data_IF_754591879007
#
_entry.id   IF_754591879007
#
_cell.length_a   1.000
_cell.length_b   1.000
_cell.length_c   1.000
_cell.angle_alpha   90.00
_cell.angle_beta   90.00
_cell.angle_gamma   90.00
#
_symmetry.space_group_name_H-M   'P 1'
#
loop_
_entity.id
_entity.type
_entity.pdbx_description
1 polymer ?
#
# COMPACT_ATOMS: atom_id res chain seq x y z
N UNK A 1 2.07 12.15 -1.88
CA UNK A 1 1.12 13.17 -2.52
C UNK A 1 0.78 12.05 -3.78
N UNK A 2 -0.42 12.13 -4.39
CA UNK A 2 -0.13 11.41 -5.79
C UNK A 2 -0.59 12.72 -6.72
N UNK A 3 -0.58 12.19 -7.88
CA UNK A 3 -0.65 12.88 -8.96
C UNK A 3 -2.43 13.94 -8.91
N UNK A 4 -1.58 15.38 -8.84
CA UNK A 4 -2.73 16.31 -8.61
C UNK A 4 -3.62 16.64 -9.10
N UNK A 5 -3.78 16.41 -11.09
CA UNK A 5 -5.14 16.63 -12.02
C UNK A 5 -5.66 15.41 -11.75
N UNK A 6 -5.49 13.97 -11.66
CA UNK A 6 -6.14 13.03 -11.16
C UNK A 6 -7.14 13.11 -9.75
N UNK A 7 -6.08 13.09 -8.39
CA UNK A 7 -6.68 13.44 -7.53
C UNK A 7 -7.83 14.60 -7.20
N UNK A 8 -7.46 15.47 -8.10
CA UNK A 8 -8.69 16.89 -7.69
C UNK A 8 -10.12 16.52 -8.38
N UNK A 9 -9.42 16.09 -9.57
CA UNK A 9 -10.75 15.84 -10.43
C UNK A 9 -11.96 14.53 -9.56
N UNK A 10 -11.68 13.80 -8.63
CA UNK A 10 -12.33 13.48 -7.59
C UNK A 10 -12.80 13.61 -6.11
N UNK A 11 -11.69 14.33 -5.77
CA UNK A 11 -11.42 14.71 -4.18
C UNK A 11 -11.87 16.55 -4.07
N UNK A 12 -11.90 17.12 -4.86
CA UNK A 12 -11.50 18.54 -5.55
C UNK A 12 -10.62 18.58 -4.94
N UNK A 13 -9.53 19.81 -4.95
CA UNK A 13 -8.03 20.74 -4.64
C UNK A 13 -8.30 20.46 -2.77
N UNK A 14 -7.05 20.07 -2.11
CA UNK A 14 -7.40 19.93 -0.85
C UNK A 14 -7.22 20.68 0.14
N UNK A 15 -7.23 22.22 -0.76
CA UNK A 15 -7.22 23.41 -0.16
C UNK A 15 -8.61 23.47 0.31
N UNK A 16 -9.76 23.26 -0.95
CA UNK A 16 -11.06 23.00 -1.14
C UNK A 16 -12.23 22.63 -0.01
N UNK A 17 -11.06 20.68 -0.02
CA UNK A 17 -11.82 19.99 0.48
C UNK A 17 -11.05 18.93 1.29
N UNK A 18 -10.70 19.50 2.39
CA UNK A 18 -9.07 18.43 3.27
C UNK A 18 -10.00 17.96 3.79
N UNK A 19 -11.23 17.78 3.62
CA UNK A 19 -11.86 16.06 4.73
C UNK A 19 -11.73 15.27 4.07
N UNK A 20 -11.67 15.08 2.90
CA UNK A 20 -12.04 14.01 1.77
C UNK A 20 -10.95 13.28 1.71
N UNK A 21 -10.17 14.39 1.27
CA UNK A 21 -7.90 13.76 1.69
C UNK A 21 -7.76 13.18 3.05
N UNK A 22 -8.50 13.23 4.13
CA UNK A 22 -8.20 12.98 5.09
C UNK A 22 -9.13 11.46 5.15
N UNK A 23 -10.57 11.95 4.74
CA UNK A 23 -11.31 10.21 4.76
C UNK A 23 -11.14 9.09 3.75
N UNK A 24 -10.18 9.53 2.82
CA UNK A 24 -9.92 8.76 1.64
C UNK A 24 -8.34 8.18 2.15
N UNK A 25 -7.68 8.78 2.92
CA UNK A 25 -6.09 8.42 2.74
C UNK A 25 -6.31 7.00 4.16
N UNK A 26 -5.74 5.64 3.66
CA UNK A 26 -5.82 4.59 4.35
C UNK A 26 -4.85 4.65 5.85
N UNK A 27 -3.86 5.99 5.51
CA UNK A 27 -2.74 5.58 6.53
C UNK A 27 -3.62 6.12 8.09
N UNK A 28 -4.82 6.70 7.70
CA UNK A 28 -5.69 7.57 9.28
C UNK A 28 -5.60 6.26 9.89
N UNK A 29 -6.53 5.02 9.42
CA UNK A 29 -7.01 3.77 9.32
C UNK A 29 -6.76 3.23 9.96
N UNK A 30 -4.74 3.23 9.88
CA UNK A 30 -3.79 2.03 10.61
C UNK A 30 -4.18 1.59 11.52
N UNK A 31 -4.46 2.04 12.54
CA UNK A 31 -5.16 1.44 13.98
C UNK A 31 -6.18 0.44 13.85
N UNK A 32 -6.68 0.02 12.90
CA UNK A 32 -8.46 0.01 13.00
C UNK A 32 -7.63 -1.44 12.42
N UNK A 33 -6.53 -1.85 11.58
CA UNK A 33 -5.91 -3.09 11.14
C UNK A 33 -6.17 -3.97 12.08
N UNK A 34 -7.22 -5.33 11.57
CA UNK A 34 -7.34 -6.56 12.36
C UNK A 34 -7.37 -7.55 11.13
N UNK A 35 -7.29 -8.36 11.41
CA UNK A 35 -6.85 -9.76 10.20
C UNK A 35 -5.23 -9.97 10.15
N UNK A 36 -4.82 -10.32 8.74
CA UNK A 36 -3.14 -10.31 7.87
C UNK A 36 -3.05 -9.20 6.94
N UNK A 37 -2.32 -8.64 6.64
CA UNK A 37 -1.97 -7.58 5.56
C UNK A 37 -0.66 -8.12 4.75
N UNK A 38 -0.46 -8.34 3.54
CA UNK A 38 0.46 -8.18 2.69
C UNK A 38 0.08 -6.98 2.21
N UNK A 39 1.28 -6.71 1.71
CA UNK A 39 1.80 -5.15 1.03
C UNK A 39 2.80 -5.77 0.28
N UNK A 40 2.59 -5.48 -1.45
CA UNK A 40 3.58 -5.59 -2.41
C UNK A 40 3.48 -4.28 -3.50
N UNK A 41 4.66 -3.82 -3.33
CA UNK A 41 5.13 -2.87 -3.98
C UNK A 41 6.43 -2.78 -4.45
N UNK A 42 6.42 -2.08 -5.56
CA UNK A 42 7.67 -2.28 -6.91
C UNK A 42 8.72 -0.90 -5.89
N UNK A 43 9.92 -0.67 -6.21
CA UNK A 43 10.79 0.19 -5.75
C UNK A 43 11.07 1.23 -6.40
N UNK A 44 10.98 1.16 -7.59
CA UNK A 44 11.04 2.12 -8.82
C UNK A 44 9.36 2.91 -9.47
N UNK A 45 8.07 2.59 -8.95
CA UNK A 45 7.04 2.75 -9.21
C UNK A 45 7.14 4.72 -9.20
N UNK A 46 6.77 4.86 -10.47
CA UNK A 46 6.42 6.15 -10.82
C UNK A 46 5.28 6.88 -10.84
N UNK A 47 4.62 6.17 -11.00
CA UNK A 47 3.04 6.02 -10.57
C UNK A 47 2.83 6.86 -9.54
N UNK A 48 2.57 5.55 -8.49
CA UNK A 48 2.61 5.23 -7.42
C UNK A 48 3.51 5.48 -6.40
N UNK A 49 4.37 6.38 -5.45
CA UNK A 49 5.76 6.65 -4.93
C UNK A 49 5.68 5.64 -3.75
N UNK A 50 6.60 4.77 -4.02
CA UNK A 50 7.03 4.01 -3.22
C UNK A 50 7.44 4.39 -2.00
N UNK A 51 6.99 5.52 -1.42
CA UNK A 51 6.90 6.41 -0.01
C UNK A 51 6.02 6.18 0.45
N UNK A 52 4.71 6.15 -0.29
CA UNK A 52 3.12 5.54 0.46
C UNK A 52 3.79 4.43 0.97
N UNK A 53 4.05 3.19 0.81
CA UNK A 53 4.17 1.60 1.95
C UNK A 53 4.93 2.41 2.96
N UNK A 54 6.38 2.83 2.52
CA UNK A 54 7.19 3.54 4.02
C UNK A 54 6.88 4.34 4.61
N UNK A 55 5.90 5.10 4.88
CA UNK A 55 5.23 5.97 5.58
C UNK A 55 3.40 5.04 6.43
N UNK A 56 3.40 4.23 5.41
CA UNK A 56 2.13 3.15 6.22
C UNK A 56 3.14 2.06 7.04
N UNK A 57 4.13 1.63 6.69
CA UNK A 57 4.54 0.71 7.25
C UNK A 57 5.48 1.21 8.63
N UNK A 58 5.84 2.55 8.59
CA UNK A 58 6.59 3.65 9.83
C UNK A 58 4.85 3.58 10.57
N UNK A 59 4.10 3.83 10.12
CA UNK A 59 2.72 3.77 11.24
C UNK A 59 2.29 2.77 12.08
N UNK A 60 2.44 1.55 11.24
CA UNK A 60 2.04 0.22 11.66
C UNK A 60 3.11 -0.39 12.59
N UNK A 61 4.03 0.19 12.30
CA UNK A 61 5.32 -0.37 13.41
C UNK A 61 4.99 1.05 14.89
N UNK A 62 4.58 2.02 15.00
CA UNK A 62 3.97 3.02 16.00
C UNK A 62 3.16 2.08 16.70
N UNK A 63 2.19 1.83 15.88
CA UNK A 63 1.06 0.98 16.50
C UNK A 63 1.09 -0.36 17.16
N UNK A 64 2.63 -0.46 16.64
CA UNK A 64 2.86 -2.05 17.50
C UNK A 64 1.59 -3.33 16.66
N UNK A 65 1.36 -2.68 15.55
CA UNK A 65 0.97 -4.18 14.47
C UNK A 65 1.60 -5.10 14.28
N UNK A 66 1.80 -6.66 14.91
CA UNK A 66 2.52 -7.73 14.35
C UNK A 66 2.13 -8.48 13.17
N UNK A 67 0.91 -7.77 12.51
CA UNK A 67 0.02 -9.16 11.82
C UNK A 67 -0.35 -8.92 10.27
N UNK A 68 1.46 -7.97 9.88
CA UNK A 68 1.17 -7.32 8.54
C UNK A 68 2.97 -7.64 7.68
N UNK A 69 2.90 -8.32 6.40
CA UNK A 69 4.22 -8.37 5.59
C UNK A 69 4.46 -7.34 4.41
N UNK A 70 5.51 -6.99 4.21
CA UNK A 70 5.64 -6.01 3.46
C UNK A 70 6.52 -6.84 2.38
N UNK A 71 6.74 -7.04 1.00
CA UNK A 71 7.32 -7.35 0.30
C UNK A 71 7.48 -6.74 -1.09
N UNK A 72 9.09 -5.99 -1.35
CA UNK A 72 9.37 -4.71 -2.16
C UNK A 72 9.92 -5.76 -3.28
N UNK A 73 9.73 -5.60 -4.28
CA UNK A 73 9.81 -5.56 -5.51
C UNK A 73 11.40 -4.63 -6.44
N UNK A 74 12.13 -4.75 -6.00
CA UNK A 74 13.42 -3.54 -6.46
C UNK A 74 13.48 -3.28 -8.04
N UNK A 75 12.60 -4.06 -8.77
CA UNK A 75 12.97 -3.60 -10.34
C UNK A 75 12.25 -3.33 -10.80
N UNK A 76 10.70 -3.70 -10.58
CA UNK A 76 9.03 -3.29 -10.53
C UNK A 76 8.78 -1.96 -10.61
N UNK A 77 8.05 -1.51 -11.17
CA UNK A 77 7.21 0.06 -11.70
C UNK A 77 6.03 -0.24 -10.67
N UNK A 78 4.99 0.23 -11.40
CA UNK A 78 3.56 0.08 -11.07
C UNK A 78 3.15 -1.41 -11.51
N UNK A 79 3.49 -1.56 -12.68
CA UNK A 79 2.88 -3.19 -13.29
C UNK A 79 4.12 -4.07 -12.72
N UNK A 80 4.32 -5.56 -12.99
CA UNK A 80 4.51 -6.44 -12.96
C UNK A 80 5.46 -6.90 -13.77
N UNK A 81 6.74 -6.98 -14.35
CA UNK A 81 7.11 -7.01 -15.95
C UNK A 81 7.73 -8.52 -15.64
N UNK A 82 9.05 -8.93 -14.03
CA UNK A 82 9.61 -9.66 -14.24
C UNK A 82 8.58 -11.28 -13.93
N UNK A 83 8.62 -12.04 -14.59
CA UNK A 83 8.19 -13.29 -14.16
C UNK A 83 8.46 -13.78 -13.01
N UNK A 84 9.48 -13.52 -12.08
CA UNK A 84 10.10 -14.24 -10.85
C UNK A 84 9.23 -13.29 -10.12
N UNK A 85 8.88 -11.91 -10.12
CA UNK A 85 8.40 -11.17 -9.20
C UNK A 85 6.83 -11.61 -8.97
N UNK A 86 6.50 -12.02 -10.63
CA UNK A 86 4.82 -12.20 -10.24
C UNK A 86 4.73 -13.49 -9.85
N UNK A 87 5.93 -14.76 -10.07
CA UNK A 87 5.89 -16.03 -8.96
C UNK A 87 5.72 -15.81 -7.62
N UNK A 88 6.66 -15.11 -7.33
CA UNK A 88 7.18 -14.36 -6.05
C UNK A 88 5.54 -14.19 -5.09
N UNK A 89 4.87 -13.12 -5.94
CA UNK A 89 3.71 -12.07 -5.33
C UNK A 89 2.43 -13.44 -5.03
N UNK A 90 2.12 -13.78 -6.41
CA UNK A 90 1.37 -14.80 -6.01
C UNK A 90 1.67 -16.03 -4.85
N UNK A 91 2.53 -16.88 -5.01
CA UNK A 91 2.91 -17.08 -3.79
C UNK A 91 2.96 -16.57 -2.24
N UNK A 92 2.92 -15.92 -2.36
CA UNK A 92 2.91 -14.69 -1.27
C UNK A 92 1.25 -14.87 -0.52
N UNK A 93 0.20 -14.59 -1.86
CA UNK A 93 -0.98 -13.80 -1.62
C UNK A 93 -1.74 -15.67 -0.71
N UNK A 94 -1.04 -16.42 -1.56
CA UNK A 94 -1.33 -17.98 -1.71
C UNK A 94 -1.29 -18.44 -0.13
N UNK A 95 0.18 -18.41 0.36
CA UNK A 95 0.86 -18.27 1.40
C UNK A 95 0.10 -17.82 3.29
N UNK A 96 -0.68 -16.85 2.19
CA UNK A 96 -1.32 -15.73 3.32
C UNK A 96 -3.06 -16.32 3.50
N UNK A 97 -3.51 -16.64 2.60
CA UNK A 97 -4.78 -17.51 2.39
C UNK A 97 -4.42 -18.51 3.10
N UNK A 98 -3.97 -19.58 2.99
CA UNK A 98 -3.29 -20.71 3.76
C UNK A 98 -3.18 -20.94 5.12
N UNK A 99 -2.75 -19.76 5.64
CA UNK A 99 -2.50 -19.57 7.09
C UNK A 99 -3.56 -18.49 7.47
N UNK A 100 -4.52 -18.40 7.01
CA UNK A 100 -5.58 -17.45 7.51
C UNK A 100 -6.93 -17.61 7.63
N UNK A 101 -7.45 -18.25 6.27
CA UNK A 101 -8.19 -18.05 5.60
C UNK A 101 -9.15 -20.02 5.34
N UNK A 102 -8.38 -20.95 6.03
CA UNK A 102 -8.23 -22.47 6.52
C UNK A 102 -8.56 -22.52 7.55
#
# INVERSE_FOLDING_TARGET
>A
HYNHPYTANILNTPQEDTLSYKKSSPIYFAEGLQGHLLICHGMVDVNVQFQDVVRLTQRLIELGKDNWELAVYPMEDHSFAEPSSWVDEYKRIYKLFERTLR
#
